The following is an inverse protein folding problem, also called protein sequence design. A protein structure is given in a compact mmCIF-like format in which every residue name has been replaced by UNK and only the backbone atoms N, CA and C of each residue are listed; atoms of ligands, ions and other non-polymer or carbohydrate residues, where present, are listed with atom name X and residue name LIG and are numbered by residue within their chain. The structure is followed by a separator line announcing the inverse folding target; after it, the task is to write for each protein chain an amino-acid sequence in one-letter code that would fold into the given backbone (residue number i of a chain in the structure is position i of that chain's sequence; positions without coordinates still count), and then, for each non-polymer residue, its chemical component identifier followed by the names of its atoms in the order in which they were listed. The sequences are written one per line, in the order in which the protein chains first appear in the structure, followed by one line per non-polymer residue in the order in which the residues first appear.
data_IF_474981640666
#
_entry.id   IF_474981640666
#
_cell.length_a   1.000
_cell.length_b   1.000
_cell.length_c   1.000
_cell.angle_alpha   90.00
_cell.angle_beta   90.00
_cell.angle_gamma   90.00
#
_symmetry.space_group_name_H-M   'P 1'
#
loop_
_entity.id
_entity.type
_entity.pdbx_description
1 polymer ?
#
# COMPACT_ATOMS: atom_id res chain seq x y z
N UNK A 1 17.74 19.75 3.16
CA UNK A 1 16.41 19.21 3.79
C UNK A 1 15.78 19.46 5.18
N UNK A 2 14.80 20.07 5.43
CA UNK A 2 14.27 20.48 6.38
C UNK A 2 14.12 19.14 7.41
N UNK A 3 13.97 19.25 8.56
CA UNK A 3 13.67 18.31 9.67
C UNK A 3 13.07 17.38 9.37
N UNK A 4 11.43 18.23 8.85
CA UNK A 4 10.16 17.43 8.49
C UNK A 4 10.43 16.80 7.36
N UNK A 5 11.30 17.04 6.26
CA UNK A 5 11.13 16.57 4.84
C UNK A 5 12.11 15.40 5.56
N UNK A 6 12.99 15.15 6.41
CA UNK A 6 13.37 14.02 6.74
C UNK A 6 12.68 13.04 7.03
N UNK A 7 12.10 13.11 8.45
CA UNK A 7 10.87 12.23 9.65
C UNK A 7 10.18 11.66 8.14
N UNK A 8 9.38 12.50 7.11
CA UNK A 8 8.30 12.31 6.59
C UNK A 8 9.08 11.41 5.79
N UNK A 9 9.94 11.74 5.03
CA UNK A 9 10.79 10.74 4.20
C UNK A 9 11.55 9.25 4.79
N UNK A 10 11.67 9.15 5.95
CA UNK A 10 12.17 8.16 6.85
C UNK A 10 10.92 7.12 6.95
N UNK A 11 9.19 8.03 7.25
CA UNK A 11 8.14 7.38 7.80
C UNK A 11 7.56 6.80 6.30
N UNK A 12 7.54 7.39 5.49
CA UNK A 12 7.16 7.29 4.23
C UNK A 12 7.79 5.78 3.62
N UNK A 13 8.99 5.61 3.86
CA UNK A 13 9.55 4.34 3.53
C UNK A 13 9.12 3.36 4.46
N UNK A 14 8.97 3.69 6.00
CA UNK A 14 8.55 2.11 7.05
C UNK A 14 7.48 2.59 6.26
N UNK A 15 6.16 3.44 6.56
CA UNK A 15 5.10 2.96 6.32
C UNK A 15 4.45 2.44 4.85
N UNK A 16 5.39 2.35 3.83
CA UNK A 16 5.21 1.36 2.54
C UNK A 16 5.28 0.03 2.83
N UNK A 17 5.95 -0.73 4.20
CA UNK A 17 5.58 -2.00 4.52
C UNK A 17 4.95 -1.84 5.64
N UNK A 18 3.88 -1.09 6.11
CA UNK A 18 2.94 -1.31 7.05
C UNK A 18 1.91 -2.21 6.67
N UNK A 19 1.53 -3.06 5.32
CA UNK A 19 1.01 -3.97 4.87
C UNK A 19 1.62 -5.24 4.73
N UNK A 20 2.99 -5.24 5.25
CA UNK A 20 3.68 -6.66 4.87
C UNK A 20 3.22 -7.71 5.64
N UNK A 21 3.00 -7.49 7.15
CA UNK A 21 1.94 -8.37 8.11
C UNK A 21 0.71 -9.01 7.65
N UNK A 22 0.13 -7.90 7.09
CA UNK A 22 -1.64 -8.32 6.21
C UNK A 22 -1.13 -9.07 5.57
N UNK A 23 -0.40 -8.85 4.48
CA UNK A 23 -0.11 -10.04 3.66
C UNK A 23 0.41 -11.37 3.76
N UNK A 24 1.39 -11.15 5.07
CA UNK A 24 2.40 -12.28 5.04
C UNK A 24 1.13 -13.02 6.00
N UNK A 25 -0.25 -12.83 6.80
CA UNK A 25 -1.39 -13.03 7.23
C UNK A 25 -2.10 -13.65 6.48
N UNK A 26 -2.07 -13.17 5.19
CA UNK A 26 -3.31 -13.98 4.17
C UNK A 26 -2.30 -15.14 3.85
N UNK A 27 -1.57 -14.80 3.14
CA UNK A 27 -0.65 -16.04 2.41
C UNK A 27 -0.55 -17.29 3.65
N UNK A 28 -0.15 -16.84 4.69
CA UNK A 28 0.18 -18.26 5.87
C UNK A 28 -1.40 -18.70 6.26
N UNK A 29 -2.11 -18.10 6.61
CA UNK A 29 -3.28 -18.75 6.97
C UNK A 29 -4.48 -18.92 5.63
N UNK A 30 -4.03 -18.79 4.69
CA UNK A 30 -5.12 -18.80 3.14
C UNK A 30 -6.17 -18.37 3.51
N UNK A 31 -6.93 -17.46 4.33
CA UNK A 31 -8.05 -16.97 4.19
C UNK A 31 -7.59 -15.05 4.19
N UNK A 32 -9.02 -14.77 3.92
CA UNK A 32 -9.12 -13.12 3.68
C UNK A 32 -10.48 -13.12 3.43
N UNK A 33 -11.50 -13.72 4.14
CA UNK A 33 -12.72 -13.71 4.58
C UNK A 33 -13.02 -12.35 5.09
N UNK A 34 -12.52 -11.82 6.17
CA UNK A 34 -12.83 -10.82 6.94
C UNK A 34 -11.88 -9.59 6.50
N UNK A 35 -11.63 -9.53 5.40
CA UNK A 35 -11.19 -8.43 4.84
C UNK A 35 -11.86 -8.03 3.59
N UNK A 36 -12.21 -6.41 4.11
CA UNK A 36 -13.08 -5.40 2.79
C UNK A 36 -12.23 -5.16 1.47
N UNK A 37 -12.68 -6.32 0.89
CA UNK A 37 -12.18 -6.21 -0.95
C UNK A 37 -12.52 -4.42 -0.92
N UNK A 38 -13.97 -3.58 -0.88
CA UNK A 38 -13.79 -2.45 -0.95
C UNK A 38 -12.86 -1.77 -0.62
N UNK A 39 -12.58 -1.34 0.86
CA UNK A 39 -11.49 -0.76 1.17
C UNK A 39 -10.39 -1.05 0.69
N UNK A 40 -9.67 -2.13 0.13
CA UNK A 40 -8.62 -2.48 -0.23
C UNK A 40 -8.64 -1.96 -2.09
N UNK A 41 -9.34 -1.47 -2.94
CA UNK A 41 -9.93 -1.24 -4.09
C UNK A 41 -10.07 0.45 -3.88
N UNK A 42 -10.50 0.73 -2.91
CA UNK A 42 -10.30 2.75 -2.68
C UNK A 42 -8.92 2.88 -2.15
N UNK A 43 -7.72 1.92 -1.60
CA UNK A 43 -6.81 2.23 -1.33
C UNK A 43 -5.83 2.48 -2.70
N UNK A 44 -6.06 1.40 -3.35
CA UNK A 44 -4.90 0.77 -4.49
C UNK A 44 -5.76 2.05 -5.56
N UNK A 45 -6.82 2.73 -6.14
CA UNK A 45 -7.28 3.40 -7.05
C UNK A 45 -6.94 5.29 -6.42
N UNK A 46 -7.35 5.40 -4.75
CA UNK A 46 -6.02 6.33 -4.22
C UNK A 46 -4.41 6.51 -4.54
N UNK A 47 -3.87 5.62 -4.36
CA UNK A 47 -2.32 5.66 -4.31
C UNK A 47 -2.14 5.50 -5.84
N UNK A 48 -2.84 4.94 -6.65
CA UNK A 48 -2.45 5.04 -8.09
C UNK A 48 -2.51 7.27 -8.26
N UNK A 49 -4.11 7.40 -7.93
CA UNK A 49 -3.65 8.89 -8.35
C UNK A 49 -2.36 9.69 -7.11
N UNK A 50 -2.04 9.07 -5.89
CA UNK A 50 -1.21 9.88 -5.80
C UNK A 50 0.24 9.41 -6.31
N UNK A 51 0.39 8.51 -7.10
CA UNK A 51 1.55 8.53 -7.66
C UNK A 51 1.97 9.19 -8.73
N UNK A 52 0.41 9.34 -9.48
CA UNK A 52 0.66 10.54 -10.86
C UNK A 52 0.83 12.09 -10.60
N UNK A 53 0.13 12.15 -9.23
CA UNK A 53 0.39 13.51 -8.37
C UNK A 53 2.22 13.66 -8.09
N UNK A 54 2.23 12.37 -7.54
CA UNK A 54 3.73 12.70 -7.22
C UNK A 54 4.89 13.12 -8.19
N UNK A 55 4.39 12.09 -9.41
CA UNK A 55 5.31 12.64 -10.49
C UNK A 55 5.29 13.87 -10.95
N UNK A 56 4.16 14.25 -10.92
CA UNK A 56 3.63 15.87 -11.66
C UNK A 56 4.81 16.96 -10.82
N UNK A 57 4.98 16.59 -9.20
CA UNK A 57 5.03 18.01 -8.34
C UNK A 57 7.12 17.37 -8.29
N UNK A 58 7.01 16.30 -9.12
CA UNK A 58 8.78 15.53 -9.11
C UNK A 58 9.11 15.02 -7.17
N UNK A 59 8.51 14.40 -6.60
CA UNK A 59 8.54 14.59 -5.13
C UNK A 59 8.81 12.89 -4.72
N UNK A 60 10.05 12.45 -4.83
CA UNK A 60 10.50 11.17 -4.86
C UNK A 60 10.05 10.90 -3.66
N UNK A 61 9.89 11.20 -2.19
CA UNK A 61 9.30 10.58 -0.82
C UNK A 61 7.73 9.99 -1.20
N UNK A 62 6.96 10.99 -1.94
CA UNK A 62 5.49 10.59 -2.03
C UNK A 62 5.07 9.83 -3.21
N UNK A 63 6.22 9.55 -4.33
CA UNK A 63 5.98 8.72 -5.35
C UNK A 63 6.88 7.54 -4.73
N UNK A 64 7.92 6.96 -3.52
CA UNK A 64 7.94 6.36 -3.10
C UNK A 64 7.25 5.43 -2.29
N UNK A 65 6.87 6.32 -1.42
CA UNK A 65 5.90 5.94 -0.09
C UNK A 65 3.86 5.00 -0.96
N UNK A 66 3.64 6.01 -2.36
CA UNK A 66 2.54 5.53 -2.82
C UNK A 66 2.88 4.18 -3.77
N UNK A 67 4.24 4.09 -3.92
CA UNK A 67 4.40 3.16 -5.43
C UNK A 67 4.34 1.42 -4.57
N UNK A 68 4.94 1.49 -3.06
CA UNK A 68 4.84 0.86 -2.37
C UNK A 68 4.13 0.63 -1.53
N UNK A 69 2.77 1.67 -1.03
CA UNK A 69 1.67 1.59 -1.04
C UNK A 69 1.19 0.69 -1.47
N UNK A 70 0.85 0.85 -3.08
CA UNK A 70 0.06 0.05 -4.25
C UNK A 70 0.53 -0.94 -5.05
N UNK A 71 1.47 -1.45 -4.63
CA UNK A 71 2.04 -2.73 -4.41
C UNK A 71 1.48 -4.03 -3.60
N UNK A 72 1.36 -2.99 -2.68
CA UNK A 72 1.16 -4.09 -1.36
C UNK A 72 -0.59 -4.34 -1.17
N UNK A 73 -0.87 -3.30 -1.59
CA UNK A 73 -2.42 -3.36 -1.81
C UNK A 73 -3.16 -4.04 -3.27
N UNK A 74 -2.11 -4.42 -4.35
CA UNK A 74 -2.54 -5.19 -5.10
C UNK A 74 -2.50 -6.81 -4.56
N UNK A 75 -1.34 -6.91 -3.86
CA UNK A 75 -0.89 -8.22 -3.39
C UNK A 75 -2.35 -8.50 -2.67
N UNK A 76 -2.47 -8.06 -1.37
CA UNK A 76 -3.76 -7.98 -0.68
C UNK A 76 -5.33 -8.53 -1.68
N UNK A 77 -5.10 -7.34 -2.58
CA UNK A 77 -6.30 -8.17 -3.19
C UNK A 77 -6.13 -9.31 -4.45
N UNK A 78 -5.24 -9.97 -4.92
CA UNK A 78 -4.78 -10.82 -5.11
C UNK A 78 -5.23 -12.00 -3.85
N UNK A 79 -4.83 -11.32 -2.82
CA UNK A 79 -4.55 -12.63 -1.50
C UNK A 79 -6.71 -12.70 -1.35
N UNK A 80 -7.23 -11.61 -1.51
CA UNK A 80 -8.80 -11.88 -1.23
C UNK A 80 -9.70 -12.40 -2.21
N UNK A 81 -9.23 -11.95 -3.44
CA UNK A 81 -9.63 -13.04 -4.75
C UNK A 81 -9.48 -14.72 -4.57
N UNK A 82 -7.50 -14.79 -3.79
CA UNK A 82 -7.68 -16.71 -3.75
C UNK A 82 -8.29 -17.18 -2.66
N UNK A 83 -8.40 -16.26 -1.29
CA UNK A 83 -8.18 -17.04 -0.31
C UNK A 83 -9.73 -16.52 0.58
N UNK A 84 -11.14 -15.11 -0.65
CA UNK A 84 -11.70 -14.39 0.29
C UNK A 84 -13.00 -15.39 0.19
N UNK A 85 -12.88 -16.38 -1.16
CA UNK A 85 -14.19 -17.18 -1.23
C UNK A 85 -14.00 -18.57 -0.70
N UNK A 86 -15.29 -19.16 0.00
CA UNK A 86 -15.32 -20.21 0.36
C UNK A 86 -15.61 -20.94 -0.46
#
# INVERSE_FOLDING_TARGET
MTLLATLATIFGVVNGFANFPQIYKIFKTKSAKDISVITYLLLTTGSLIWIFYGIEIMNFPVLTMNGLAFIAFIIILIGCYLYGRN
#
